data_IF_711068539688
#
_entry.id   IF_711068539688
#
_cell.length_a   1.000
_cell.length_b   1.000
_cell.length_c   1.000
_cell.angle_alpha   90.00
_cell.angle_beta   90.00
_cell.angle_gamma   90.00
#
_symmetry.space_group_name_H-M   'P 1'
#
loop_
_entity.id
_entity.type
_entity.pdbx_description
1 polymer ?
#
# COMPACT_ATOMS: atom_id res chain seq x y z
N UNK A 1 23.98 12.19 17.55
CA UNK A 1 23.10 10.69 16.66
C UNK A 1 22.15 11.53 16.16
N UNK A 2 21.51 11.50 15.45
CA UNK A 2 20.25 11.73 14.52
C UNK A 2 19.06 10.88 14.61
N UNK A 3 18.57 11.49 14.86
CA UNK A 3 17.03 10.30 15.49
C UNK A 3 16.02 10.26 14.38
N UNK A 4 15.81 9.19 13.54
CA UNK A 4 15.31 9.28 12.48
C UNK A 4 14.13 8.61 12.35
N UNK A 5 13.04 9.13 12.44
CA UNK A 5 11.58 8.56 12.62
C UNK A 5 11.23 7.89 10.71
N UNK A 6 11.05 7.03 10.80
CA UNK A 6 10.33 5.90 9.51
C UNK A 6 8.70 5.57 9.53
N UNK A 7 8.23 6.17 7.94
CA UNK A 7 7.07 5.59 8.15
C UNK A 7 6.70 4.01 7.63
N UNK A 8 7.01 2.96 8.91
CA UNK A 8 7.21 1.19 8.93
C UNK A 8 6.18 0.96 9.50
N UNK A 9 5.66 -0.16 9.24
CA UNK A 9 4.66 -1.22 10.76
C UNK A 9 6.19 -1.31 11.67
N UNK A 10 6.68 -1.83 11.57
CA UNK A 10 8.05 -2.24 12.66
C UNK A 10 9.07 -2.20 12.66
N UNK A 11 10.46 -2.20 13.27
CA UNK A 11 11.69 -1.90 13.39
C UNK A 11 11.80 -3.34 12.54
N UNK A 12 13.35 -3.59 11.48
CA UNK A 12 13.48 -4.72 11.67
C UNK A 12 13.99 -5.76 12.82
N UNK A 13 14.64 -4.99 13.82
CA UNK A 13 14.71 -5.79 14.51
C UNK A 13 14.07 -5.71 15.73
N UNK A 14 12.58 -5.39 15.34
CA UNK A 14 11.47 -6.43 16.30
C UNK A 14 11.00 -7.74 15.82
N UNK A 15 11.55 -8.70 16.45
CA UNK A 15 10.93 -9.97 16.49
C UNK A 15 9.62 -10.21 16.86
N UNK A 16 8.09 -9.24 16.19
CA UNK A 16 6.98 -9.45 16.06
C UNK A 16 6.24 -10.58 16.00
N UNK A 17 5.55 -11.10 17.03
CA UNK A 17 4.82 -12.68 16.89
C UNK A 17 3.52 -12.43 15.54
N UNK A 18 3.43 -13.71 14.99
CA UNK A 18 2.30 -13.72 13.74
C UNK A 18 0.92 -13.14 14.53
N UNK A 19 0.60 -13.49 15.76
CA UNK A 19 -0.47 -12.79 15.98
C UNK A 19 -0.38 -11.05 16.42
N UNK A 20 0.78 -10.51 16.86
CA UNK A 20 1.13 -8.62 16.87
C UNK A 20 0.76 -8.56 14.90
N UNK A 21 1.17 -9.48 14.29
CA UNK A 21 1.08 -9.29 13.02
C UNK A 21 -0.12 -8.95 12.67
N UNK A 22 -1.04 -9.57 12.93
CA UNK A 22 -2.17 -9.95 12.69
C UNK A 22 -3.14 -8.65 12.83
N UNK A 23 -2.45 -8.42 14.34
CA UNK A 23 -4.05 -7.73 15.47
C UNK A 23 -3.50 -6.16 15.03
N UNK A 24 -2.36 -6.00 14.82
CA UNK A 24 -2.00 -4.42 14.47
C UNK A 24 -1.62 -4.02 13.36
N UNK A 25 -1.67 -4.84 11.85
CA UNK A 25 -1.46 -5.00 10.51
C UNK A 25 -0.17 -4.28 10.46
N UNK A 26 1.13 -4.54 10.97
CA UNK A 26 2.58 -4.82 10.61
C UNK A 26 3.05 -4.70 8.99
N UNK A 27 2.45 -5.40 8.28
CA UNK A 27 2.23 -5.14 6.87
C UNK A 27 2.15 -4.45 6.12
N UNK A 28 1.31 -3.29 6.62
CA UNK A 28 0.39 -2.21 6.13
C UNK A 28 -0.84 -2.73 4.75
N UNK A 29 -1.46 -4.05 5.31
CA UNK A 29 -1.98 -4.63 4.12
C UNK A 29 -1.59 -5.71 3.17
N UNK A 30 0.19 -5.54 2.88
CA UNK A 30 0.79 -5.77 2.09
C UNK A 30 1.90 -6.36 2.42
N UNK A 31 2.54 -7.62 2.37
CA UNK A 31 3.77 -7.91 2.89
C UNK A 31 4.91 -7.21 2.00
N UNK A 32 4.98 -7.08 0.93
CA UNK A 32 5.88 -6.31 -0.32
C UNK A 32 6.17 -4.74 0.88
N UNK A 33 5.22 -4.25 1.01
CA UNK A 33 5.61 -2.81 2.26
C UNK A 33 6.89 -3.16 3.26
N UNK A 34 7.00 -4.30 3.65
CA UNK A 34 8.46 -4.37 4.42
C UNK A 34 9.29 -4.74 3.92
N UNK A 35 9.90 -5.17 2.69
CA UNK A 35 10.51 -5.02 2.49
C UNK A 35 11.10 -3.47 1.57
N UNK A 36 10.49 -2.75 1.38
CA UNK A 36 10.81 -1.15 0.98
C UNK A 36 11.01 -0.23 2.09
N UNK A 37 10.40 -0.89 3.42
CA UNK A 37 10.64 -0.38 4.67
C UNK A 37 11.69 -0.43 5.46
N UNK A 38 12.27 -1.72 5.50
CA UNK A 38 13.28 -2.50 6.26
C UNK A 38 14.60 -2.13 5.11
N UNK A 39 14.21 -1.89 3.68
CA UNK A 39 15.68 -1.29 3.15
C UNK A 39 15.37 -0.07 3.54
N UNK A 40 14.80 0.92 3.79
CA UNK A 40 14.97 2.26 4.13
C UNK A 40 15.66 2.55 5.58
N UNK A 41 15.03 1.37 6.49
CA UNK A 41 15.72 1.24 7.95
C UNK A 41 17.35 0.82 7.84
N UNK A 42 17.62 0.14 6.69
CA UNK A 42 19.00 -0.35 6.65
C UNK A 42 19.99 0.34 5.88
N UNK A 43 19.03 1.64 4.82
CA UNK A 43 19.88 2.35 4.54
C UNK A 43 20.32 3.71 5.26
N UNK A 44 19.49 3.63 6.48
CA UNK A 44 19.47 5.00 7.21
C UNK A 44 19.90 4.76 8.22
N UNK A 45 20.78 3.25 8.74
CA UNK A 45 21.06 3.05 10.00
C UNK A 45 22.95 2.95 10.15
N UNK A 46 23.48 4.19 10.93
CA UNK A 46 24.90 4.23 10.53
C UNK A 46 24.91 4.50 11.91
N UNK A 47 26.71 4.48 12.70
CA UNK A 47 27.09 5.08 13.86
C UNK A 47 26.56 6.16 14.27
N UNK A 48 26.05 6.72 13.47
CA UNK A 48 25.57 8.15 13.88
C UNK A 48 24.04 8.68 13.59
N UNK A 49 23.09 7.45 13.75
CA UNK A 49 22.00 7.54 13.21
C UNK A 49 21.08 6.77 14.37
N UNK A 50 20.07 6.95 14.95
CA UNK A 50 18.92 6.02 15.54
C UNK A 50 17.67 6.12 14.72
N UNK A 51 17.75 4.66 14.33
CA UNK A 51 16.36 4.86 13.64
C UNK A 51 14.90 4.27 13.81
N UNK A 52 14.13 4.71 14.39
CA UNK A 52 12.78 3.96 15.03
C UNK A 52 11.42 4.15 13.76
N UNK A 53 10.55 3.10 14.25
CA UNK A 53 9.07 3.24 13.17
C UNK A 53 8.20 3.68 14.14
N UNK A 54 7.49 4.23 13.30
CA UNK A 54 5.83 4.98 13.54
C UNK A 54 5.13 4.12 13.54
N UNK A 55 4.59 2.84 13.64
CA UNK A 55 3.92 1.85 13.29
C UNK A 55 2.33 2.28 11.66
N UNK A 56 3.15 2.76 10.90
CA UNK A 56 2.72 3.24 9.89
C UNK A 56 1.27 4.38 10.06
N UNK A 57 1.19 4.51 11.40
CA UNK A 57 0.24 5.38 11.98
C UNK A 57 0.47 7.02 11.41
N UNK A 58 -0.92 7.35 11.26
CA UNK A 58 -1.25 8.71 11.43
C UNK A 58 -1.83 9.31 11.85
N UNK A 59 -1.68 9.13 13.72
CA UNK A 59 -2.54 10.03 14.86
C UNK A 59 -2.25 11.57 14.89
N UNK A 60 -2.84 12.56 14.53
CA UNK A 60 -2.90 13.94 14.46
C UNK A 60 -3.45 14.39 15.85
N UNK A 61 -3.25 13.77 17.36
CA UNK A 61 -3.24 14.78 18.36
C UNK A 61 -1.94 15.50 18.87
N UNK A 62 -2.20 16.42 19.31
CA UNK A 62 -1.49 17.63 19.77
C UNK A 62 0.10 17.26 20.44
N UNK A 63 -0.48 16.20 21.24
CA UNK A 63 0.61 15.20 21.78
C UNK A 63 1.42 14.62 21.05
N UNK A 64 1.41 13.73 19.91
CA UNK A 64 1.93 12.95 19.18
C UNK A 64 2.28 13.93 18.57
N UNK A 65 2.09 14.69 17.62
CA UNK A 65 2.71 15.82 16.98
C UNK A 65 3.95 16.60 17.72
N UNK A 66 3.49 16.93 18.59
CA UNK A 66 4.76 17.60 19.73
C UNK A 66 5.90 16.13 20.04
N UNK A 67 5.47 15.40 20.03
CA UNK A 67 6.61 14.21 20.53
C UNK A 67 7.50 13.95 19.24
N UNK A 68 6.35 13.90 17.98
CA UNK A 68 7.24 13.94 16.45
C UNK A 68 8.36 14.74 16.93
N UNK A 69 8.08 15.84 16.90
CA UNK A 69 8.91 16.98 16.57
C UNK A 69 9.69 18.20 17.84
N UNK A 70 9.84 16.74 18.88
CA UNK A 70 10.58 17.18 20.24
C UNK A 70 11.92 15.85 19.88
N UNK A 71 11.22 14.48 19.69
CA UNK A 71 11.91 12.88 19.74
C UNK A 71 12.88 12.84 18.67
N UNK A 72 12.45 13.40 16.98
CA UNK A 72 12.70 13.04 16.10
C UNK A 72 13.67 14.19 15.28
N UNK A 73 14.71 14.22 14.63
CA UNK A 73 15.26 14.98 14.06
C UNK A 73 14.50 15.43 12.24
N UNK A 74 14.33 13.78 11.77
CA UNK A 74 13.51 13.81 10.08
C UNK A 74 12.71 12.61 10.19
N UNK A 75 11.58 12.76 9.68
CA UNK A 75 10.83 12.02 9.10
C UNK A 75 10.91 11.49 8.41
N UNK A 76 11.12 10.11 7.46
CA UNK A 76 11.31 9.75 6.07
C UNK A 76 10.00 8.54 5.94
N UNK A 77 9.19 9.10 4.81
CA UNK A 77 8.31 8.02 4.59
C UNK A 77 8.39 6.98 2.83
N UNK A 78 8.83 6.07 3.42
CA UNK A 78 8.84 5.40 2.22
C UNK A 78 7.45 4.68 1.64
N UNK A 79 7.08 5.18 0.45
CA UNK A 79 5.66 4.64 -0.09
C UNK A 79 6.07 3.76 -0.96
N UNK A 80 4.76 3.46 -1.81
CA UNK A 80 4.78 2.64 -3.25
C UNK A 80 3.60 3.52 -3.82
N UNK A 81 2.58 2.49 -4.77
CA UNK A 81 1.64 3.21 -5.46
C UNK A 81 0.49 4.36 -4.38
N UNK A 82 1.41 5.58 -3.82
CA UNK A 82 0.63 6.25 -3.22
C UNK A 82 -0.58 7.00 -4.00
N UNK A 83 -0.22 7.20 -5.54
CA UNK A 83 -1.30 8.27 -6.20
C UNK A 83 -2.00 7.13 -6.61
N UNK A 84 -3.07 6.60 -6.10
CA UNK A 84 -4.39 6.07 -6.39
C UNK A 84 -5.43 6.37 -5.63
N UNK A 85 -6.81 6.66 -6.32
CA UNK A 85 -7.91 6.65 -5.86
C UNK A 85 -8.46 6.27 -4.44
N UNK A 86 -8.01 4.90 -4.17
CA UNK A 86 -8.55 4.11 -3.17
C UNK A 86 -7.33 4.32 -1.86
N UNK A 87 -6.64 5.28 -2.10
CA UNK A 87 -5.20 5.76 -1.36
C UNK A 87 -5.57 7.35 -1.15
N UNK A 88 -6.58 7.69 -1.63
CA UNK A 88 -6.88 9.22 -1.14
C UNK A 88 -6.61 9.94 0.24
N UNK A 89 -7.88 9.36 0.53
CA UNK A 89 -8.18 9.52 2.24
C UNK A 89 -6.88 9.56 3.62
N UNK A 90 -6.06 7.90 3.20
CA UNK A 90 -4.83 8.05 3.70
C UNK A 90 -3.75 8.94 3.48
N UNK A 91 -3.18 9.27 2.05
CA UNK A 91 -2.52 10.55 1.57
C UNK A 91 -2.88 11.76 2.04
N UNK A 92 -4.02 12.62 2.54
CA UNK A 92 -4.85 13.28 2.99
C UNK A 92 -4.32 13.33 4.40
N UNK A 93 -4.72 12.53 5.10
CA UNK A 93 -4.24 12.32 6.81
C UNK A 93 -2.96 12.51 6.75
N UNK A 94 -1.97 11.46 5.93
CA UNK A 94 -0.55 11.71 6.01
C UNK A 94 -0.32 13.57 5.72
N UNK A 95 -0.54 13.93 4.85
CA UNK A 95 -0.76 15.40 4.45
C UNK A 95 -0.94 16.33 5.42
N UNK A 96 -1.98 15.88 6.32
CA UNK A 96 -2.02 17.00 7.37
C UNK A 96 -1.54 16.44 8.49
N UNK A 97 -0.52 15.39 8.40
CA UNK A 97 0.46 15.04 9.58
C UNK A 97 1.57 15.91 9.06
N UNK A 98 2.51 15.79 7.97
CA UNK A 98 3.18 16.70 7.71
C UNK A 98 3.30 18.09 7.88
N UNK A 99 2.50 18.92 7.42
CA UNK A 99 2.18 19.80 7.43
C UNK A 99 2.24 20.28 9.16
N UNK A 100 1.96 19.65 9.91
CA UNK A 100 1.78 20.11 11.19
C UNK A 100 3.40 19.77 11.79
N UNK A 101 4.40 18.93 11.05
CA UNK A 101 5.21 19.06 11.64
C UNK A 101 6.55 19.88 11.75
N UNK A 102 7.33 20.43 12.34
CA UNK A 102 8.67 21.31 12.19
C UNK A 102 9.86 20.64 11.47
N UNK A 103 10.23 19.68 11.81
CA UNK A 103 10.83 18.57 11.50
C UNK A 103 11.14 18.57 9.86
N UNK A 104 12.05 18.30 8.88
CA UNK A 104 12.31 17.92 7.59
C UNK A 104 11.35 16.46 7.10
N UNK A 105 11.20 16.31 6.43
CA UNK A 105 10.29 15.14 5.99
C UNK A 105 10.06 14.65 4.58
N UNK A 106 10.95 13.47 4.70
CA UNK A 106 11.41 13.33 3.14
C UNK A 106 10.66 11.67 2.81
N UNK A 107 10.57 11.83 1.54
CA UNK A 107 9.78 11.08 0.96
C UNK A 107 10.68 10.17 -0.10
N UNK A 108 10.44 8.49 0.34
CA UNK A 108 11.51 7.84 -0.35
C UNK A 108 10.66 6.36 -1.57
N UNK A 109 10.58 7.14 -2.49
CA UNK A 109 10.25 5.85 -3.86
C UNK A 109 8.35 6.08 -3.59
N UNK A 110 7.63 7.13 -4.44
CA UNK A 110 6.58 6.89 -4.08
C UNK A 110 6.12 6.90 -5.93
N UNK A 111 4.75 6.16 -6.13
CA UNK A 111 4.27 5.79 -7.21
C UNK A 111 2.87 6.12 -7.97
N UNK A 112 2.51 6.72 -8.79
CA UNK A 112 1.43 6.46 -9.39
C UNK A 112 0.85 5.06 -10.11
N UNK A 113 -0.67 5.03 -9.97
CA UNK A 113 -1.31 3.66 -10.24
C UNK A 113 -2.55 4.07 -11.41
N UNK A 114 -2.04 3.26 -12.02
CA UNK A 114 -3.12 3.56 -13.82
C UNK A 114 -3.00 2.55 -14.50
N UNK A 115 -3.21 2.15 -15.71
CA UNK A 115 -3.31 1.45 -16.98
C UNK A 115 -1.66 0.90 -17.49
N UNK A 116 -1.57 -0.13 -17.99
CA UNK A 116 -0.12 -0.60 -18.77
C UNK A 116 -0.07 0.62 -19.86
N UNK A 117 -1.40 1.24 -19.95
CA UNK A 117 -1.11 2.45 -21.21
C UNK A 117 -0.19 3.55 -20.94
N UNK A 118 -0.01 3.56 -19.55
CA UNK A 118 0.32 4.63 -18.92
C UNK A 118 -1.11 6.31 -18.85
N UNK A 119 -1.96 6.11 -19.19
CA UNK A 119 -3.11 6.78 -19.08
C UNK A 119 -3.63 7.55 -17.45
N UNK A 120 -2.97 8.92 -17.28
CA UNK A 120 -3.44 9.36 -15.96
C UNK A 120 -4.75 9.68 -15.83
N UNK A 121 -6.07 9.92 -16.56
CA UNK A 121 -6.86 10.45 -16.40
C UNK A 121 -7.79 9.72 -15.18
N UNK A 122 -7.90 8.63 -14.70
CA UNK A 122 -8.38 8.21 -13.16
C UNK A 122 -7.73 8.56 -12.23
N UNK A 123 -6.77 9.48 -12.05
CA UNK A 123 -6.00 9.96 -11.23
C UNK A 123 -6.30 11.63 -11.01
N UNK A 124 -7.65 12.09 -12.28
CA UNK A 124 -7.64 13.69 -12.11
C UNK A 124 -8.64 13.61 -10.78
N UNK A 125 -9.28 12.84 -10.66
CA UNK A 125 -10.12 12.93 -9.59
C UNK A 125 -9.30 13.53 -7.49
N UNK A 126 -8.63 13.31 -7.93
CA UNK A 126 -7.29 12.77 -6.92
C UNK A 126 -6.29 14.32 -6.91
N UNK A 127 -5.54 14.71 -8.10
CA UNK A 127 -5.08 15.86 -8.04
C UNK A 127 -4.94 16.78 -7.42
N UNK A 128 -5.76 17.78 -6.46
CA UNK A 128 -5.87 17.95 -5.72
C UNK A 128 -5.18 18.11 -4.17
N UNK A 129 -5.34 16.41 -3.88
CA UNK A 129 -4.61 15.73 -2.41
C UNK A 129 -3.07 15.63 -3.22
N UNK A 130 -2.80 15.34 -4.02
CA UNK A 130 -1.52 14.53 -4.40
C UNK A 130 -0.79 15.92 -4.77
N UNK A 131 -1.17 17.29 -5.46
CA UNK A 131 -0.37 18.58 -5.63
C UNK A 131 -0.56 18.96 -4.18
N UNK A 132 -1.43 18.99 -2.44
CA UNK A 132 -1.46 19.15 -1.42
C UNK A 132 -0.50 18.28 -0.93
N UNK A 133 -0.45 17.09 -1.36
CA UNK A 133 0.81 16.32 -0.66
C UNK A 133 2.15 16.65 -1.03
N UNK A 134 2.65 16.67 -2.60
CA UNK A 134 3.78 17.33 -3.02
C UNK A 134 4.36 18.68 -2.03
N UNK A 135 3.15 19.27 -2.38
CA UNK A 135 3.40 20.92 -1.69
C UNK A 135 4.42 20.60 -0.05
N UNK A 136 3.55 19.60 0.61
CA UNK A 136 3.83 20.00 2.11
C UNK A 136 4.79 18.82 2.42
N UNK A 137 5.32 18.19 0.89
CA UNK A 137 6.57 17.67 1.55
C UNK A 137 7.82 18.51 0.89
N UNK A 138 7.71 19.43 0.05
CA UNK A 138 8.62 20.09 -1.00
C UNK A 138 9.27 21.07 -0.32
N UNK A 139 7.87 21.42 0.70
CA UNK A 139 8.58 22.71 2.29
C UNK A 139 9.38 22.31 3.13
N UNK A 140 9.22 21.12 3.36
CA UNK A 140 10.50 20.13 4.17
C UNK A 140 11.51 19.28 3.11
N UNK A 141 11.45 19.54 2.34
CA UNK A 141 12.45 18.37 1.38
C UNK A 141 13.19 19.23 0.55
N UNK A 142 14.18 18.84 -0.10
CA UNK A 142 14.84 19.49 -1.32
C UNK A 142 14.65 18.72 -2.19
N UNK A 143 13.78 17.67 -2.24
CA UNK A 143 12.99 16.70 -3.38
C UNK A 143 12.37 15.85 -3.18
N UNK A 144 11.36 15.06 -4.13
CA UNK A 144 10.52 14.25 -3.54
C UNK A 144 11.43 12.77 -4.34
N UNK A 145 11.50 11.58 -4.00
CA UNK A 145 11.66 10.66 -4.76
C UNK A 145 10.38 9.58 -5.39
N UNK A 146 10.63 9.07 -6.64
CA UNK A 146 9.74 8.68 -7.11
C UNK A 146 10.12 7.07 -7.33
N UNK A 147 8.80 6.35 -7.88
CA UNK A 147 9.37 5.26 -8.82
C UNK A 147 9.79 5.09 -9.88
N UNK A 148 9.89 5.71 -10.65
CA UNK A 148 10.07 5.77 -11.90
C UNK A 148 9.33 6.81 -13.01
N UNK A 149 9.56 7.24 -14.25
CA UNK A 149 9.32 7.73 -14.98
C UNK A 149 7.58 8.39 -15.47
N UNK A 150 7.14 7.53 -15.24
CA UNK A 150 5.35 7.61 -15.87
C UNK A 150 5.42 8.45 -13.99
N UNK A 151 5.68 7.99 -13.27
CA UNK A 151 4.89 8.97 -11.72
C UNK A 151 5.96 10.37 -11.85
N UNK A 152 7.36 10.58 -12.38
CA UNK A 152 7.72 11.73 -12.60
C UNK A 152 7.02 12.70 -13.45
N UNK A 153 7.05 12.51 -14.37
CA UNK A 153 5.76 12.56 -15.72
C UNK A 153 4.21 13.17 -15.33
N UNK A 154 3.83 12.42 -14.51
CA UNK A 154 2.35 12.73 -13.60
C UNK A 154 2.84 14.10 -12.87
N UNK A 155 3.63 14.40 -11.96
CA UNK A 155 3.93 15.16 -11.01
C UNK A 155 4.63 16.42 -11.71
N UNK A 156 5.42 16.59 -13.04
CA UNK A 156 5.56 17.75 -13.84
C UNK A 156 4.31 18.15 -14.31
N UNK A 157 3.46 17.42 -15.07
CA UNK A 157 2.34 17.59 -15.38
C UNK A 157 1.52 18.44 -14.25
N UNK A 158 1.72 18.55 -13.05
CA UNK A 158 0.93 19.36 -12.06
C UNK A 158 1.63 20.09 -11.39
N UNK A 159 2.96 20.23 -12.30
CA UNK A 159 3.55 21.76 -11.95
C UNK A 159 5.11 21.24 -10.86
N UNK A 160 5.18 20.49 -10.36
CA UNK A 160 6.40 19.87 -9.75
C UNK A 160 7.60 19.76 -10.27
N UNK A 161 8.85 20.20 -10.37
CA UNK A 161 10.17 20.07 -10.99
C UNK A 161 11.25 18.77 -9.74
N UNK A 162 10.76 19.57 -8.83
CA UNK A 162 11.76 19.20 -7.58
C UNK A 162 11.91 17.29 -7.05
N UNK A 163 11.95 16.16 -8.66
CA UNK A 163 11.29 15.04 -8.77
C UNK A 163 12.57 14.49 -8.87
N UNK A 164 12.81 13.46 -7.99
CA UNK A 164 13.80 12.29 -8.40
C UNK A 164 13.21 11.04 -8.69
N UNK A 165 13.74 10.84 -9.93
CA UNK A 165 13.68 9.07 -10.24
C UNK A 165 14.49 7.81 -9.34
N UNK A 166 14.25 7.11 -8.29
CA UNK A 166 15.10 6.90 -8.21
C UNK A 166 14.71 5.40 -7.29
N UNK A 167 13.69 4.70 -7.87
CA UNK A 167 12.97 3.49 -7.57
C UNK A 167 12.31 3.04 -6.42
N UNK A 168 12.53 1.67 -6.12
CA UNK A 168 12.22 1.39 -5.40
C UNK A 168 13.74 0.97 -4.13
N UNK A 169 13.51 1.22 -2.67
CA UNK A 169 14.70 1.01 -1.84
C UNK A 169 15.06 -0.56 -1.49
N UNK A 170 13.65 -1.18 -1.72
CA UNK A 170 14.06 -2.24 -1.60
C UNK A 170 15.10 -2.77 -2.70
N UNK A 171 15.52 -2.32 -3.74
CA UNK A 171 16.14 -2.97 -4.78
C UNK A 171 17.80 -2.81 -4.03
N UNK A 172 18.36 -1.78 -3.46
CA UNK A 172 19.35 -1.53 -3.20
C UNK A 172 19.76 -2.04 -1.25
N UNK A 173 18.75 -3.22 -0.74
CA UNK A 173 19.34 -3.84 0.24
C UNK A 173 21.13 -4.20 0.34
N UNK A 174 21.63 -4.66 -0.83
CA UNK A 174 22.80 -5.19 -0.96
C UNK A 174 23.70 -4.30 -1.19
N UNK A 175 23.58 -3.11 -1.17
CA UNK A 175 24.07 -2.01 -1.93
C UNK A 175 24.74 -1.62 -3.37
N UNK A 176 25.93 -1.50 -3.71
CA UNK A 176 26.01 -1.16 -4.81
C UNK A 176 26.26 -2.45 -5.73
N UNK A 177 26.20 -3.47 -5.53
CA UNK A 177 25.71 -4.87 -5.99
C UNK A 177 24.60 -5.58 -5.68
N UNK A 178 24.30 -6.19 -6.78
CA UNK A 178 23.01 -6.80 -6.53
C UNK A 178 23.32 -8.37 -6.83
N UNK A 179 22.35 -9.74 -6.30
CA UNK A 179 23.03 -10.57 -6.44
C UNK A 179 22.63 -10.96 -8.04
N UNK A 180 23.55 -12.04 -8.86
CA UNK A 180 23.27 -12.30 -10.08
C UNK A 180 22.29 -13.94 -10.10
N UNK A 181 21.08 -13.43 -10.65
CA UNK A 181 20.50 -14.66 -10.72
C UNK A 181 21.48 -16.03 -11.04
N UNK A 182 20.80 -17.31 -10.35
CA UNK A 182 21.16 -18.30 -10.41
C UNK A 182 20.84 -18.99 -11.93
N UNK A 183 21.09 -19.51 -12.45
CA UNK A 183 20.71 -20.81 -13.50
C UNK A 183 20.13 -21.88 -13.07
N UNK A 184 19.06 -22.40 -12.66
CA UNK A 184 17.99 -23.08 -12.44
C UNK A 184 18.20 -24.26 -13.15
N UNK A 185 19.12 -24.35 -14.61
CA UNK A 185 18.95 -25.63 -15.30
C UNK A 185 17.88 -25.76 -16.32
N UNK A 186 16.72 -27.16 -16.11
CA UNK A 186 15.77 -27.62 -16.48
C UNK A 186 15.03 -27.18 -15.61
N UNK A 187 13.84 -26.63 -15.34
CA UNK A 187 12.39 -26.76 -14.74
C UNK A 187 12.14 -27.43 -15.06
N UNK A 188 11.95 -28.73 -14.43
CA UNK A 188 11.07 -30.50 -14.27
C UNK A 188 10.10 -30.43 -13.18
N UNK A 189 9.64 -31.64 -13.28
CA UNK A 189 9.16 -32.41 -11.87
C UNK A 189 9.94 -31.86 -10.34
N UNK A 190 11.20 -31.73 -10.29
CA UNK A 190 11.93 -31.59 -9.19
C UNK A 190 12.20 -30.17 -8.63
N UNK A 191 11.68 -29.49 -9.74
CA UNK A 191 11.99 -27.84 -9.19
C UNK A 191 11.26 -27.55 -8.53
N UNK A 192 11.37 -26.55 -7.52
CA UNK A 192 11.14 -25.88 -6.56
C UNK A 192 10.74 -24.45 -6.91
N UNK A 193 9.37 -24.37 -7.40
CA UNK A 193 8.71 -23.45 -8.19
C UNK A 193 8.18 -22.22 -6.66
N UNK A 194 8.05 -21.05 -7.02
CA UNK A 194 7.80 -20.11 -6.38
C UNK A 194 6.56 -19.05 -7.19
N UNK A 195 5.52 -19.05 -6.88
CA UNK A 195 4.74 -18.38 -7.38
C UNK A 195 4.36 -17.20 -6.61
N UNK A 196 3.35 -16.29 -6.90
CA UNK A 196 3.40 -14.64 -6.03
C UNK A 196 2.03 -14.43 -6.95
N UNK A 197 1.15 -14.16 -6.43
CA UNK A 197 -0.09 -13.48 -7.44
C UNK A 197 -0.77 -12.53 -6.69
N UNK A 198 -1.94 -11.35 -7.47
CA UNK A 198 -2.63 -10.32 -7.01
C UNK A 198 -3.52 -11.07 -7.35
N UNK A 199 -4.87 -10.99 -6.36
CA UNK A 199 -6.54 -11.27 -6.85
C UNK A 199 -6.62 -10.28 -7.93
N UNK A 200 -6.55 -8.95 -8.26
CA UNK A 200 -6.84 -8.37 -8.98
C UNK A 200 -6.71 -8.61 -10.76
N UNK A 201 -5.24 -9.51 -10.46
CA UNK A 201 -4.90 -9.65 -11.56
C UNK A 201 -5.97 -10.62 -12.66
N UNK A 202 -6.63 -11.13 -12.21
CA UNK A 202 -7.52 -12.29 -12.46
C UNK A 202 -8.47 -11.54 -13.85
N UNK A 203 -8.58 -10.46 -13.52
CA UNK A 203 -9.31 -9.48 -14.65
C UNK A 203 -8.39 -8.83 -15.65
N UNK A 204 -7.19 -9.48 -15.88
CA UNK A 204 -6.49 -8.83 -16.72
C UNK A 204 -5.94 -10.60 -17.73
N UNK A 205 -5.65 -11.42 -16.83
CA UNK A 205 -4.93 -12.64 -17.67
C UNK A 205 -5.53 -13.97 -16.90
N UNK A 206 -5.28 -14.83 -17.22
CA UNK A 206 -5.85 -16.53 -17.07
C UNK A 206 -5.33 -16.91 -16.05
N UNK A 207 -5.26 -16.03 -14.82
CA UNK A 207 -4.26 -16.56 -13.74
C UNK A 207 -4.84 -17.59 -12.73
N UNK A 208 -5.85 -18.26 -12.90
CA UNK A 208 -6.88 -19.54 -12.63
C UNK A 208 -6.18 -20.21 -13.14
N UNK A 209 -5.47 -20.70 -14.10
CA UNK A 209 -5.11 -21.57 -15.55
C UNK A 209 -3.61 -21.42 -14.73
N UNK A 210 -2.74 -20.31 -14.50
CA UNK A 210 -1.67 -20.27 -14.42
C UNK A 210 -1.06 -21.05 -12.97
N UNK A 211 -2.23 -21.07 -12.09
CA UNK A 211 -1.91 -21.47 -10.96
C UNK A 211 -2.25 -22.89 -10.72
N UNK A 212 -3.35 -23.83 -11.73
CA UNK A 212 -3.79 -24.71 -11.73
C UNK A 212 -2.48 -25.71 -12.60
N UNK A 213 -1.88 -25.34 -13.57
CA UNK A 213 -0.79 -25.85 -14.39
C UNK A 213 0.56 -26.02 -13.67
N UNK A 214 0.88 -24.91 -12.80
CA UNK A 214 2.28 -24.88 -12.11
C UNK A 214 2.16 -25.81 -10.46
N UNK A 215 0.61 -25.98 -10.10
CA UNK A 215 0.48 -27.00 -9.11
C UNK A 215 0.57 -28.54 -9.86
N UNK A 216 -0.54 -29.03 -10.89
CA UNK A 216 -0.31 -29.99 -11.84
C UNK A 216 1.22 -30.40 -12.15
N UNK A 217 2.18 -29.53 -12.48
CA UNK A 217 3.70 -29.63 -12.70
C UNK A 217 5.04 -29.54 -12.31
N UNK A 218 4.44 -28.82 -10.88
CA UNK A 218 5.49 -29.02 -9.83
C UNK A 218 5.17 -29.50 -8.66
N UNK A 219 5.11 -30.76 -7.72
CA UNK A 219 4.64 -30.78 -6.75
C UNK A 219 5.42 -30.37 -5.30
N UNK A 220 6.46 -29.62 -5.65
CA UNK A 220 7.62 -28.61 -4.94
C UNK A 220 6.56 -26.93 -4.96
N UNK A 221 5.78 -27.15 -5.50
CA UNK A 221 5.28 -25.26 -5.99
C UNK A 221 5.19 -24.50 -4.67
N UNK A 222 5.77 -23.57 -3.79
CA UNK A 222 5.34 -22.62 -3.00
C UNK A 222 4.23 -21.39 -3.76
N UNK A 223 3.13 -21.01 -3.08
CA UNK A 223 2.71 -19.80 -3.45
C UNK A 223 2.69 -18.59 -2.13
N UNK A 224 3.34 -17.76 -3.22
CA UNK A 224 3.80 -16.68 -1.59
C UNK A 224 2.23 -15.43 -1.69
N UNK A 225 1.59 -15.67 -0.80
CA UNK A 225 0.33 -15.09 -0.16
C UNK A 225 0.94 -13.54 0.20
N UNK A 226 0.38 -12.58 -0.39
CA UNK A 226 0.84 -11.32 0.41
C UNK A 226 0.17 -10.31 1.05
N UNK A 227 -0.86 -10.58 0.63
CA UNK A 227 -2.62 -9.09 1.55
C UNK A 227 -2.58 -10.14 3.31
N UNK A 228 -2.60 -9.05 3.74
CA UNK A 228 -3.35 -9.11 5.22
C UNK A 228 -4.32 -10.06 5.48
N UNK A 229 -5.55 -10.40 4.40
CA UNK A 229 -6.28 -11.53 4.25
C UNK A 229 -6.14 -12.77 4.17
N UNK A 230 -4.96 -13.03 3.43
CA UNK A 230 -4.25 -14.11 3.11
C UNK A 230 -3.54 -14.40 4.35
N UNK A 231 -3.17 -13.88 4.94
CA UNK A 231 -2.67 -14.50 6.37
C UNK A 231 -3.86 -14.71 7.57
N UNK A 232 -4.37 -13.74 7.68
CA UNK A 232 -5.73 -13.86 8.30
C UNK A 232 -6.47 -15.31 7.95
N UNK A 233 -6.84 -15.65 6.82
CA UNK A 233 -7.46 -16.98 6.36
C UNK A 233 -6.48 -18.44 6.60
N UNK A 234 -5.14 -18.15 7.07
CA UNK A 234 -3.72 -19.00 7.10
C UNK A 234 -4.41 -18.74 8.87
N UNK A 235 -4.42 -18.09 9.73
CA UNK A 235 -4.13 -18.07 10.78
C UNK A 235 -5.60 -17.77 11.69
N UNK A 236 -7.09 -17.61 10.81
CA UNK A 236 -8.32 -17.82 11.60
C UNK A 236 -9.22 -18.94 10.96
N UNK A 237 -8.95 -19.46 9.47
CA UNK A 237 -9.51 -20.20 8.64
C UNK A 237 -11.03 -19.61 7.95
N UNK A 238 -11.72 -20.39 7.45
CA UNK A 238 -13.23 -19.67 7.11
C UNK A 238 -13.89 -20.89 6.95
N UNK A 239 -15.27 -20.97 6.32
CA UNK A 239 -16.22 -21.93 6.44
C UNK A 239 -16.21 -22.57 4.97
N UNK A 240 -15.18 -21.89 4.25
CA UNK A 240 -15.71 -22.78 3.39
C UNK A 240 -15.88 -24.36 2.98
N UNK A 241 -15.42 -24.59 3.46
CA UNK A 241 -15.95 -26.45 3.34
C UNK A 241 -17.13 -26.85 3.93
N UNK A 242 -17.29 -26.05 5.25
CA UNK A 242 -18.62 -26.57 5.70
C UNK A 242 -20.03 -25.64 4.55
N UNK A 243 -19.69 -24.84 3.74
CA UNK A 243 -20.26 -24.44 2.71
C UNK A 243 -20.75 -24.96 1.26
N UNK A 244 -19.11 -25.89 1.10
CA UNK A 244 -19.44 -26.51 -0.32
C UNK A 244 -18.93 -25.45 -1.26
N UNK A 245 -17.88 -24.17 -0.71
CA UNK A 245 -17.37 -23.60 -1.69
C UNK A 245 -16.54 -23.19 -2.44
N UNK A 246 -16.18 -23.36 -3.30
CA UNK A 246 -14.61 -23.61 -3.92
C UNK A 246 -14.05 -21.89 -4.89
N UNK A 247 -12.88 -21.83 -4.50
CA UNK A 247 -12.37 -20.96 -5.32
C UNK A 247 -11.52 -21.38 -6.64
N UNK A 248 -11.20 -20.87 -7.93
CA UNK A 248 -10.45 -20.83 -8.86
C UNK A 248 -8.95 -20.39 -8.53
N UNK A 249 -9.17 -19.60 -7.24
CA UNK A 249 -8.26 -18.64 -6.93
C UNK A 249 -7.61 -18.78 -5.82
N UNK A 250 -6.70 -19.51 -4.96
CA UNK A 250 -6.38 -19.43 -3.58
C UNK A 250 -6.67 -18.44 -2.46
N UNK A 251 -7.93 -18.07 -1.74
CA UNK A 251 -8.76 -17.22 -1.53
C UNK A 251 -9.28 -17.45 -0.50
N UNK A 252 -9.46 -19.25 -0.24
CA UNK A 252 -10.62 -20.01 0.44
C UNK A 252 -9.87 -21.45 1.21
N UNK A 253 -9.93 -22.07 2.13
CA UNK A 253 -8.95 -22.82 2.76
C UNK A 253 -9.50 -24.38 1.71
N UNK A 254 -10.44 -24.29 0.82
CA UNK A 254 -10.70 -25.76 0.08
C UNK A 254 -10.05 -25.48 -1.07
N UNK A 255 -9.20 -25.11 -1.28
CA UNK A 255 -8.62 -24.60 -2.33
C UNK A 255 -6.90 -25.44 -2.27
N UNK A 256 -6.81 -26.22 -3.45
CA UNK A 256 -5.79 -27.29 -3.22
C UNK A 256 -4.60 -26.91 -2.48
N UNK A 257 -3.99 -25.87 -2.86
CA UNK A 257 -2.80 -24.64 -2.35
C UNK A 257 -3.11 -24.90 -0.72
N UNK A 258 -3.87 -24.53 -0.18
CA UNK A 258 -3.99 -24.59 1.04
C UNK A 258 -4.49 -26.11 1.81
N UNK A 259 -5.14 -26.81 1.16
CA UNK A 259 -5.24 -28.19 1.49
C UNK A 259 -3.83 -29.10 1.76
N UNK A 260 -2.88 -28.77 0.77
CA UNK A 260 -1.70 -29.13 0.45
C UNK A 260 -0.37 -28.26 1.22
N UNK A 261 -0.52 -27.69 2.06
CA UNK A 261 0.50 -26.71 3.06
C UNK A 261 1.00 -25.82 1.64
N UNK A 262 0.48 -25.14 0.82
CA UNK A 262 1.67 -24.98 -0.20
C UNK A 262 1.36 -23.06 -0.56
N UNK A 263 0.60 -22.58 0.79
CA UNK A 263 0.85 -20.92 0.97
C UNK A 263 1.23 -20.59 2.14
N UNK A 264 2.32 -19.20 1.52
CA UNK A 264 3.19 -18.91 2.70
C UNK A 264 2.49 -17.13 2.90
N UNK A 265 2.79 -16.16 4.24
CA UNK A 265 2.72 -15.10 4.02
C UNK A 265 3.57 -14.65 4.98
N UNK A 266 4.78 -14.03 3.51
CA UNK A 266 6.08 -13.65 4.43
C UNK A 266 5.60 -12.23 5.67
N UNK A 267 5.95 -12.31 6.69
CA UNK A 267 5.67 -11.43 7.61
C UNK A 267 7.29 -11.06 8.48
N UNK A 268 8.53 -11.74 7.88
CA UNK A 268 9.57 -10.49 8.00
C UNK A 268 10.30 -10.79 6.39
N UNK A 269 11.08 -9.71 6.17
CA UNK A 269 12.00 -9.71 5.17
C UNK A 269 13.50 -11.00 5.11
N UNK A 270 13.66 -11.25 6.20
CA UNK A 270 14.97 -11.60 6.13
C UNK A 270 14.59 -13.10 6.21
N UNK A 271 13.25 -13.50 6.61
CA UNK A 271 13.06 -14.79 6.76
C UNK A 271 12.35 -14.96 5.32
N UNK A 272 12.05 -14.04 4.60
CA UNK A 272 11.16 -14.27 2.62
C UNK A 272 12.51 -14.70 2.04
N UNK A 273 13.66 -14.18 2.52
CA UNK A 273 14.59 -14.52 1.56
C UNK A 273 15.48 -15.50 1.92
N UNK A 274 15.13 -16.18 2.91
CA UNK A 274 16.10 -17.37 3.39
C UNK A 274 15.28 -18.56 2.94
N UNK A 275 13.92 -18.28 2.52
CA UNK A 275 13.01 -19.33 2.23
C UNK A 275 13.18 -19.42 0.45
N UNK A 276 12.73 -18.14 0.48
CA UNK A 276 13.39 -18.13 -0.85
C UNK A 276 14.68 -18.29 -2.23
N UNK A 277 15.33 -18.80 -1.10
CA UNK A 277 16.47 -18.50 -1.66
C UNK A 277 16.86 -20.40 -1.98
N UNK A 278 15.95 -21.23 -1.23
CA UNK A 278 16.02 -22.67 -1.85
C UNK A 278 14.92 -22.88 -2.80
N UNK A 279 14.43 -21.93 -3.53
CA UNK A 279 13.39 -22.42 -4.45
C UNK A 279 14.55 -22.05 -5.93
N UNK A 280 14.31 -22.76 -7.00
CA UNK A 280 14.79 -22.48 -8.41
C UNK A 280 14.54 -21.49 -8.93
N UNK A 281 13.57 -21.31 -9.33
CA UNK A 281 12.52 -19.45 -10.16
C UNK A 281 11.73 -19.32 -9.37
N UNK A 282 11.09 -18.14 -9.48
CA UNK A 282 10.25 -17.52 -9.07
C UNK A 282 9.28 -16.77 -9.86
N UNK A 283 8.18 -16.53 -10.13
CA UNK A 283 7.34 -16.02 -10.98
C UNK A 283 6.09 -15.65 -10.22
N UNK A 284 5.53 -14.21 -11.28
CA UNK A 284 3.42 -13.77 -10.95
C UNK A 284 3.88 -12.21 -11.11
N UNK A 285 2.69 -11.78 -10.50
CA UNK A 285 2.17 -10.56 -10.79
C UNK A 285 2.66 -9.40 -9.52
N UNK A 286 3.36 -10.01 -8.50
CA UNK A 286 3.70 -9.09 -7.17
C UNK A 286 5.07 -8.77 -7.71
N UNK A 287 5.10 -7.58 -7.94
CA UNK A 287 6.68 -7.12 -8.04
C UNK A 287 7.60 -7.11 -6.80
N UNK A 288 7.49 -7.15 -5.19
CA UNK A 288 7.94 -7.50 -4.40
C UNK A 288 7.98 -8.95 -4.15
N UNK A 289 7.23 -9.88 -4.68
CA UNK A 289 7.76 -11.41 -4.44
C UNK A 289 8.59 -11.35 -5.60
N UNK A 290 8.83 -10.96 -6.82
CA UNK A 290 9.91 -11.22 -6.99
C UNK A 290 11.20 -10.98 -7.51
N UNK A 291 11.04 -9.71 -6.29
CA UNK A 291 12.30 -8.94 -6.18
C UNK A 291 12.56 -9.14 -4.61
N UNK A 292 11.78 -10.32 -3.75
CA UNK A 292 12.03 -10.69 -2.88
C UNK A 292 13.27 -11.75 -3.35
N UNK A 293 12.99 -12.86 -4.63
CA UNK A 293 13.23 -13.92 -5.09
C UNK A 293 14.78 -13.08 -5.67
N UNK A 294 15.18 -12.28 -5.95
CA UNK A 294 16.32 -11.54 -7.22
C UNK A 294 16.77 -11.38 -5.81
N UNK A 295 16.62 -10.89 -4.79
CA UNK A 295 17.25 -9.99 -3.59
C UNK A 295 18.01 -11.45 -3.09
N UNK A 296 17.46 -12.88 -3.00
CA UNK A 296 17.63 -14.04 -2.81
C UNK A 296 18.47 -14.86 -4.05
N UNK A 297 18.67 -14.24 -4.67
CA UNK A 297 19.56 -15.01 -5.91
C UNK A 297 18.98 -15.68 -7.10
N UNK A 298 17.72 -15.91 -6.96
CA UNK A 298 16.81 -16.75 -7.22
C UNK A 298 16.46 -15.99 -8.54
N UNK A 299 16.72 -16.55 -10.06
CA UNK A 299 15.78 -15.60 -10.98
C UNK A 299 14.35 -15.86 -11.00
N UNK A 300 13.52 -14.73 -11.56
CA UNK A 300 12.53 -14.42 -11.03
C UNK A 300 12.02 -13.14 -12.36
N UNK A 301 10.73 -13.57 -12.91
CA UNK A 301 10.18 -12.81 -13.70
C UNK A 301 8.54 -12.38 -13.21
N UNK A 302 8.43 -11.40 -13.47
CA UNK A 302 7.45 -10.61 -13.02
C UNK A 302 6.34 -10.24 -14.50
N UNK A 303 4.87 -10.99 -14.14
CA UNK A 303 3.89 -10.62 -15.10
C UNK A 303 3.22 -9.36 -14.42
N UNK A 304 3.50 -8.31 -15.34
CA UNK A 304 2.67 -7.23 -15.55
C UNK A 304 1.26 -6.76 -15.75
N UNK A 305 0.62 -6.17 -14.48
CA UNK A 305 -0.63 -6.27 -15.21
C UNK A 305 -1.70 -4.55 -14.94
N UNK A 306 -0.43 -3.82 -14.60
CA UNK A 306 -0.72 -2.75 -14.13
C UNK A 306 0.60 -1.09 -14.45
N UNK A 307 0.51 -0.31 -14.11
CA UNK A 307 1.31 0.42 -14.33
C UNK A 307 2.47 0.65 -13.71
N UNK A 308 1.94 -0.07 -12.22
CA UNK A 308 2.78 0.20 -10.75
C UNK A 308 4.14 -1.10 -11.02
N UNK A 309 3.84 -2.09 -11.69
CA UNK A 309 4.72 -3.46 -11.96
C UNK A 309 5.25 -2.55 -13.03
N UNK A 310 4.88 -2.50 -13.82
CA UNK A 310 5.23 -1.86 -15.03
C UNK A 310 6.92 -0.93 -15.20
N UNK A 311 6.35 -0.13 -14.38
CA UNK A 311 7.26 1.40 -14.34
C UNK A 311 8.59 0.86 -13.44
N UNK A 312 8.13 0.49 -12.40
CA UNK A 312 9.54 -0.51 -11.77
C UNK A 312 10.46 -1.35 -12.77
N UNK A 313 9.37 -2.27 -13.30
CA UNK A 313 10.60 -3.35 -14.38
C UNK A 313 11.13 -3.05 -15.37
N UNK A 314 10.81 -1.35 -16.12
CA UNK A 314 11.44 -0.77 -16.70
C UNK A 314 12.82 -0.14 -16.29
N UNK A 315 12.56 0.59 -15.10
CA UNK A 315 13.14 1.44 -14.34
C UNK A 315 14.51 0.55 -14.05
N UNK A 316 14.09 -0.44 -13.27
CA UNK A 316 15.16 -1.20 -12.88
C UNK A 316 15.70 -2.53 -14.00
N UNK A 317 15.13 -2.41 -15.28
CA UNK A 317 15.33 -3.49 -16.37
C UNK A 317 14.71 -4.73 -16.14
N UNK A 318 14.29 -5.23 -14.86
CA UNK A 318 13.87 -6.54 -14.38
C UNK A 318 12.98 -7.31 -15.39
N UNK A 319 13.18 -8.49 -15.63
CA UNK A 319 12.61 -9.85 -16.55
C UNK A 319 11.21 -9.57 -16.40
N UNK A 320 10.47 -8.96 -17.17
CA UNK A 320 8.84 -8.98 -17.00
C UNK A 320 7.89 -9.52 -18.71
N UNK A 321 7.14 -10.10 -18.07
CA UNK A 321 5.88 -10.19 -19.56
C UNK A 321 4.76 -9.52 -18.99
N UNK A 322 3.86 -8.94 -19.73
CA UNK A 322 2.98 -8.57 -19.83
C UNK A 322 1.73 -9.74 -19.88
N UNK A 323 1.00 -9.67 -18.30
CA UNK A 323 0.00 -10.58 -18.13
C UNK A 323 -1.04 -11.21 -19.28
N UNK A 324 -1.78 -10.39 -19.99
CA UNK A 324 -2.69 -10.10 -20.94
C UNK A 324 -2.16 -11.12 -22.21
N UNK A 325 -0.82 -10.76 -22.46
CA UNK A 325 -0.05 -11.69 -23.87
C UNK A 325 0.58 -13.23 -22.85
N UNK A 326 0.18 -13.54 -21.74
CA UNK A 326 1.08 -14.77 -21.33
C UNK A 326 -0.07 -15.87 -21.27
N UNK A 327 -0.45 -16.66 -21.82
CA UNK A 327 -1.03 -18.27 -22.07
C UNK A 327 -0.75 -18.54 -20.31
N UNK A 328 -2.39 -19.28 -19.83
CA UNK A 328 -2.29 -19.83 -18.76
C UNK A 328 -2.04 -21.43 -18.32
N UNK A 329 -1.04 -21.85 -19.41
CA UNK A 329 -0.33 -23.29 -19.66
C UNK A 329 1.35 -23.03 -19.72
N UNK A 330 1.28 -21.26 -19.65
CA UNK A 330 3.12 -21.20 -20.29
C UNK A 330 3.67 -21.61 -19.07
N UNK A 331 5.22 -22.48 -19.51
CA UNK A 331 6.68 -22.82 -18.82
C UNK A 331 6.88 -22.29 -18.22
N UNK A 332 6.83 -22.44 -16.84
CA UNK A 332 8.41 -21.50 -16.41
C UNK A 332 9.55 -21.37 -17.09
N UNK A 333 10.03 -22.70 -17.65
CA UNK A 333 11.34 -22.46 -18.41
C UNK A 333 11.31 -21.05 -19.59
N UNK A 334 10.33 -21.30 -20.45
CA UNK A 334 10.20 -20.43 -21.27
C UNK A 334 10.18 -18.89 -20.85
N UNK A 335 9.74 -18.68 -19.15
CA UNK A 335 9.55 -17.44 -19.34
C UNK A 335 11.45 -17.02 -18.64
N UNK A 336 11.91 -17.95 -17.91
CA UNK A 336 13.81 -18.26 -17.38
C UNK A 336 14.39 -17.78 -18.87
N UNK A 337 13.77 -18.35 -20.11
CA UNK A 337 14.87 -18.97 -21.27
C UNK A 337 14.74 -17.29 -22.35
N UNK A 338 13.15 -16.35 -21.50
CA UNK A 338 13.23 -15.26 -22.37
C UNK A 338 13.55 -13.65 -21.71
N UNK A 339 14.18 -14.13 -20.29
CA UNK A 339 14.56 -13.20 -19.48
C UNK A 339 16.03 -12.95 -19.64
N UNK A 340 15.99 -11.34 -19.65
CA UNK A 340 17.12 -10.73 -19.85
C UNK A 340 16.94 -10.38 -18.22
N UNK A 341 18.32 -10.41 -17.78
CA UNK A 341 19.01 -10.20 -16.28
C UNK A 341 20.04 -8.73 -16.57
N UNK A 342 20.21 -8.82 -17.76
CA UNK A 342 21.76 -8.12 -17.98
C UNK A 342 21.68 -6.57 -17.44
N UNK A 343 20.48 -6.38 -17.96
CA UNK A 343 20.26 -4.53 -17.92
C UNK A 343 19.82 -4.29 -16.38
N UNK A 344 19.44 -5.42 -15.71
CA UNK A 344 19.16 -5.38 -14.26
C UNK A 344 20.58 -4.80 -13.06
N UNK A 345 21.28 -6.02 -13.52
CA UNK A 345 22.46 -6.15 -13.31
C UNK A 345 23.75 -5.44 -13.51
N UNK A 346 23.93 -4.84 -14.90
CA UNK A 346 25.13 -4.28 -15.08
C UNK A 346 24.86 -2.34 -14.75
N UNK A 347 23.30 -2.51 -14.76
CA UNK A 347 22.77 -0.82 -14.51
C UNK A 347 22.17 -0.49 -13.22
N UNK A 348 22.70 -1.73 -11.99
CA UNK A 348 22.52 -1.67 -10.77
C UNK A 348 23.61 -0.33 -10.17
N UNK A 349 24.12 -0.67 -10.20
CA UNK A 349 25.52 0.36 -9.63
C UNK A 349 25.03 2.23 -9.79
N UNK A 350 24.64 2.09 -11.18
CA UNK A 350 24.16 3.59 -11.54
C UNK A 350 22.92 4.24 -10.60
N UNK A 351 21.71 3.03 -10.62
CA UNK A 351 20.54 3.44 -9.82
C UNK A 351 20.81 3.21 -8.38
N UNK A 352 22.21 2.92 -8.13
CA UNK A 352 22.85 2.57 -6.56
C UNK A 352 23.16 3.99 -6.43
N UNK A 353 23.68 4.93 -6.93
CA UNK A 353 24.29 6.03 -7.13
C UNK A 353 23.32 7.03 -7.14
N UNK A 354 22.09 6.83 -7.91
CA UNK A 354 21.15 7.83 -7.80
C UNK A 354 20.39 7.86 -6.32
N UNK A 355 19.67 6.68 -5.90
CA UNK A 355 19.40 6.45 -4.11
C UNK A 355 20.57 7.20 -3.37
N UNK A 356 21.57 6.90 -3.32
CA UNK A 356 22.68 7.60 -2.53
C UNK A 356 22.83 9.46 -2.65
N UNK A 357 23.07 9.95 -4.17
CA UNK A 357 22.60 10.98 -4.28
C UNK A 357 20.96 11.78 -4.00
N UNK A 358 20.29 11.02 -3.86
CA UNK A 358 18.95 11.63 -3.47
C UNK A 358 18.75 11.69 -1.94
N UNK A 359 19.42 10.62 -0.97
CA UNK A 359 19.35 10.86 0.47
C UNK A 359 20.56 12.02 0.63
N UNK A 360 21.67 11.79 0.16
CA UNK A 360 22.76 13.16 0.62
C UNK A 360 22.05 14.36 -0.09
N UNK A 361 21.33 15.00 -1.08
CA UNK A 361 20.72 16.15 -1.48
C UNK A 361 19.32 16.25 -0.15
N UNK A 362 19.11 15.51 0.26
CA UNK A 362 17.69 15.70 1.19
C UNK A 362 18.81 15.56 2.79
N UNK A 363 19.93 15.57 2.87
CA UNK A 363 20.30 15.51 4.08
C UNK A 363 20.77 14.45 5.12
N UNK A 364 20.64 13.13 4.11
CA UNK A 364 20.46 12.18 5.12
C UNK A 364 21.83 11.35 4.58
N UNK A 365 22.40 10.94 5.84
CA UNK A 365 23.29 9.89 6.04
C UNK A 365 23.27 9.06 5.50
N UNK A 366 23.88 7.70 4.96
CA UNK A 366 23.06 6.63 4.76
C UNK A 366 24.53 5.35 4.94
N UNK A 367 24.39 4.09 4.95
CA UNK A 367 24.80 3.73 6.11
C UNK A 367 26.24 2.67 4.66
N UNK A 368 26.30 2.92 3.25
CA UNK A 368 27.06 2.55 2.80
C UNK A 368 28.01 3.77 2.18
N UNK A 369 28.06 4.62 2.69
CA UNK A 369 29.41 6.02 2.49
C UNK A 369 29.13 6.37 3.75
N UNK A 370 27.97 6.84 4.49
CA UNK A 370 28.58 6.68 6.00
C UNK A 370 29.06 5.92 7.50
N UNK A 371 28.46 4.91 7.01
CA UNK A 371 28.82 3.71 8.09
C UNK A 371 29.58 2.51 7.48
N UNK A 372 29.00 1.18 7.93
CA UNK A 372 29.91 0.20 8.20
C UNK A 372 29.71 -0.56 6.67
N UNK A 373 28.85 -0.33 5.88
CA UNK A 373 28.29 -0.78 4.36
C UNK A 373 27.14 -2.07 4.89
N UNK A 374 26.74 -1.49 6.03
CA UNK A 374 25.03 -2.63 6.63
C UNK A 374 25.92 -3.58 7.67
N UNK A 375 27.19 -3.82 7.52
CA UNK A 375 27.48 -5.28 8.12
C UNK A 375 27.19 -5.19 9.72
N UNK A 376 26.64 -4.48 10.96
CA UNK A 376 26.86 -4.08 12.29
C UNK A 376 24.44 -4.18 11.83
N UNK A 377 23.61 -3.85 10.71
CA UNK A 377 22.72 -4.25 10.36
C UNK A 377 22.78 -6.05 10.33
N UNK A 378 22.93 -6.28 9.34
CA UNK A 378 23.35 -7.64 8.88
C UNK A 378 23.63 -8.48 10.11
N UNK A 379 24.42 -7.67 11.03
CA UNK A 379 25.19 -9.15 12.45
C UNK A 379 24.27 -8.92 13.33
N UNK A 380 23.42 -7.36 13.79
CA UNK A 380 22.19 -7.28 14.80
C UNK A 380 20.93 -8.18 14.00
N UNK A 381 20.75 -8.36 12.72
CA UNK A 381 19.50 -9.16 12.23
C UNK A 381 19.65 -10.81 12.38
N UNK A 382 20.66 -11.53 12.20
CA UNK A 382 21.29 -12.63 12.06
C UNK A 382 21.31 -13.07 13.28
N UNK A 383 21.34 -12.14 14.36
CA UNK A 383 20.93 -12.85 16.08
C UNK A 383 19.95 -12.80 16.27
N UNK A 384 18.91 -12.21 15.59
CA UNK A 384 17.46 -12.58 15.98
C UNK A 384 17.13 -13.72 15.79
N UNK A 385 15.89 -14.45 16.76
CA UNK A 385 14.99 -15.25 16.14
C UNK A 385 13.66 -14.82 15.50
N UNK A 386 14.04 -14.55 14.34
CA UNK A 386 12.86 -13.92 13.47
C UNK A 386 11.79 -15.11 12.49
N UNK A 387 10.30 -14.33 13.03
CA UNK A 387 9.46 -15.68 13.03
C UNK A 387 9.39 -16.04 11.17
N UNK A 388 9.39 -17.35 10.70
CA UNK A 388 8.98 -17.54 9.64
C UNK A 388 7.49 -17.24 8.68
N UNK A 389 7.60 -17.36 7.52
CA UNK A 389 6.44 -16.55 7.20
C UNK A 389 5.31 -17.42 7.47
N UNK A 390 3.65 -16.79 7.69
CA UNK A 390 2.67 -17.85 8.22
C UNK A 390 2.26 -18.87 7.35
N UNK A 391 2.40 -19.66 7.88
CA UNK A 391 1.70 -21.18 7.12
C UNK A 391 0.18 -21.49 7.62
N UNK A 392 -0.53 -22.64 6.77
CA UNK A 392 -1.91 -22.82 7.51
C UNK A 392 -1.38 -23.41 8.80
N UNK A 393 -2.13 -23.40 9.64
CA UNK A 393 -2.15 -23.58 11.03
C UNK A 393 -2.38 -24.83 11.38
N UNK A 394 -1.70 -25.49 12.32
CA UNK A 394 -2.20 -27.38 12.62
C UNK A 394 -3.38 -27.53 13.59
N UNK A 395 -4.25 -27.93 13.24
CA UNK A 395 -5.21 -28.46 13.73
C UNK A 395 -5.03 -28.98 15.36
N UNK A 396 -4.15 -30.00 15.19
CA UNK A 396 -3.75 -30.17 16.29
C UNK A 396 -3.02 -29.82 17.64
N UNK A 397 -2.42 -28.71 17.20
CA UNK A 397 -2.18 -27.52 18.04
C UNK A 397 -3.19 -27.13 19.34
N UNK A 398 -3.72 -27.92 19.89
CA UNK A 398 -4.38 -27.23 21.20
C UNK A 398 -3.90 -26.41 21.83
N UNK A 399 -3.20 -25.35 21.85
CA UNK A 399 -2.55 -24.43 22.43
C UNK A 399 -3.14 -23.17 21.36
N UNK A 400 -3.01 -23.24 20.36
CA UNK A 400 -3.07 -22.63 19.24
C UNK A 400 -4.44 -22.41 19.15
N UNK A 401 -5.35 -23.51 19.53
CA UNK A 401 -6.75 -23.54 19.21
C UNK A 401 -7.39 -22.68 20.48
N UNK A 402 -6.89 -22.96 21.14
CA UNK A 402 -7.31 -22.13 22.89
C UNK A 402 -6.77 -20.59 22.40
N UNK A 403 -6.02 -20.15 21.75
CA UNK A 403 -5.72 -19.05 22.15
C UNK A 403 -7.01 -17.88 21.05
N UNK A 404 -6.72 -18.72 19.88
CA UNK A 404 -7.62 -18.36 19.01
C UNK A 404 -9.00 -17.89 19.12
N UNK A 405 -9.45 -19.00 20.14
CA UNK A 405 -11.28 -19.16 20.29
C UNK A 405 -11.02 -18.01 21.63
N UNK A 406 -10.16 -18.20 22.16
CA UNK A 406 -10.34 -16.94 23.47
C UNK A 406 -10.20 -15.51 22.76
N UNK A 407 -9.47 -15.18 21.90
CA UNK A 407 -9.07 -14.25 21.19
C UNK A 407 -10.46 -13.59 20.43
N UNK A 408 -10.61 -14.63 19.59
CA UNK A 408 -12.35 -14.66 19.13
C UNK A 408 -13.33 -13.77 19.43
N UNK A 409 -13.46 -14.11 20.81
CA UNK A 409 -14.74 -14.00 22.04
C UNK A 409 -14.70 -12.93 22.71
N UNK A 410 -12.96 -12.80 23.21
CA UNK A 410 -12.87 -10.78 23.30
C UNK A 410 -13.16 -10.07 21.72
N UNK A 411 -12.39 -10.43 20.65
CA UNK A 411 -13.15 -9.24 19.36
C UNK A 411 -14.63 -9.36 19.37
N UNK A 412 -15.15 -10.45 19.45
CA UNK A 412 -16.70 -10.29 19.26
C UNK A 412 -17.34 -9.11 20.54
N UNK A 413 -16.69 -9.41 22.01
CA UNK A 413 -17.44 -8.59 22.87
C UNK A 413 -16.79 -6.98 22.41
N UNK A 414 -15.61 -7.19 22.15
CA UNK A 414 -15.19 -5.32 21.80
C UNK A 414 -16.24 -4.68 20.42
N UNK A 415 -16.02 -5.31 19.21
CA UNK A 415 -16.81 -5.30 18.60
C UNK A 415 -18.39 -4.97 18.60
N UNK A 416 -19.39 -5.70 19.52
CA UNK A 416 -20.33 -5.16 19.86
C UNK A 416 -20.48 -4.14 21.23
N UNK A 417 -19.56 -3.84 22.14
CA UNK A 417 -19.13 -2.44 22.64
C UNK A 417 -18.81 -1.63 21.52
N UNK A 418 -18.23 -1.06 20.73
CA UNK A 418 -18.15 -0.53 19.70
C UNK A 418 -19.37 -0.16 18.77
N UNK A 419 -19.75 -1.34 18.26
CA UNK A 419 -20.97 -0.97 17.61
C UNK A 419 -22.20 -0.47 18.74
N UNK A 420 -21.96 -0.67 19.67
CA UNK A 420 -23.50 -0.22 20.72
C UNK A 420 -22.88 1.57 20.66
N UNK A 421 -21.50 1.69 20.86
CA UNK A 421 -20.83 2.83 21.48
C UNK A 421 -21.62 3.43 19.67
N UNK A 422 -21.04 3.47 18.63
CA UNK A 422 -21.31 4.12 17.46
C UNK A 422 -23.05 4.27 17.10
N UNK A 423 -23.60 3.08 17.68
CA UNK A 423 -25.30 3.57 17.26
C UNK A 423 -25.91 3.97 18.73
N UNK A 424 -25.04 4.48 20.22
CA UNK A 424 -25.59 5.48 20.98
C UNK A 424 -25.27 7.20 20.24
N UNK A 425 -23.85 7.13 19.47
CA UNK A 425 -23.52 8.27 19.14
C UNK A 425 -24.30 8.99 17.67
N UNK A 426 -24.69 7.39 17.04
CA UNK A 426 -25.60 8.16 15.92
C UNK A 426 -26.79 8.50 16.55
N UNK A 427 -27.47 7.52 17.20
CA UNK A 427 -28.79 8.47 17.51
C UNK A 427 -28.90 9.42 18.65
N UNK A 428 -27.87 10.01 19.21
CA UNK A 428 -27.69 11.46 19.66
C UNK A 428 -27.64 12.16 18.05
N UNK A 429 -27.02 12.06 16.74
CA UNK A 429 -26.30 12.71 16.04
C UNK A 429 -27.77 13.12 15.26
N UNK A 430 -28.83 12.19 15.22
CA UNK A 430 -30.25 11.84 14.41
C UNK A 430 -30.67 12.69 14.97
N UNK A 431 -30.98 12.60 16.55
CA UNK A 431 -31.71 13.70 17.64
C UNK A 431 -31.28 14.96 17.64
N UNK A 432 -30.29 15.30 16.76
CA UNK A 432 -29.61 16.73 17.02
C UNK A 432 -30.47 17.25 15.44
N UNK A 433 -29.74 16.54 14.90
CA UNK A 433 -30.35 16.87 12.97
C UNK A 433 -31.92 17.24 12.67
N UNK A 434 -32.40 16.13 13.56
CA UNK A 434 -34.44 16.32 13.93
C UNK A 434 -34.51 18.14 14.44
N UNK A 435 -34.25 18.42 15.35
CA UNK A 435 -33.80 19.27 16.14
C UNK A 435 -33.51 20.76 15.58
N UNK A 436 -32.58 20.42 14.24
CA UNK A 436 -32.05 21.34 13.33
C UNK A 436 -33.28 21.76 12.23
N UNK A 437 -34.13 20.28 11.76
CA UNK A 437 -34.95 20.14 10.97
C UNK A 437 -36.18 21.07 11.32
N UNK A 438 -36.23 20.79 12.55
CA UNK A 438 -37.72 21.25 12.72
C UNK A 438 -37.30 22.79 13.11
N UNK A 439 -36.10 23.45 13.51
CA UNK A 439 -35.87 24.77 13.64
C UNK A 439 -36.17 25.34 12.14
N UNK A 440 -35.11 24.72 11.08
CA UNK A 440 -35.36 25.17 9.69
C UNK A 440 -36.62 25.21 9.28
N UNK A 441 -37.62 24.63 9.74
CA UNK A 441 -39.03 24.25 9.45
C UNK A 441 -40.08 25.35 9.41
N UNK A 442 -39.51 25.47 11.36
CA UNK A 442 -40.53 26.68 11.85
C UNK A 442 -39.54 28.48 11.00
N UNK A 443 -38.10 28.33 10.76
CA UNK A 443 -38.23 29.27 9.71
C UNK A 443 -38.58 29.65 8.52
N UNK A 444 -38.80 28.27 7.47
CA UNK A 444 -39.41 28.35 6.70
C UNK A 444 -40.45 28.82 6.40
N UNK A 445 -41.41 27.91 7.43
CA UNK A 445 -42.71 28.68 7.69
C UNK A 445 -43.48 30.07 8.08
N UNK A 446 -42.29 30.71 8.84
CA UNK A 446 -42.31 31.72 9.28
C UNK A 446 -41.94 32.94 8.18
N UNK A 447 -41.18 32.51 7.15
CA UNK A 447 -40.59 33.30 5.76
C UNK A 447 -42.02 33.32 5.22
N UNK A 448 -42.48 32.24 4.71
CA UNK A 448 -43.89 31.51 4.07
C UNK A 448 -45.00 33.11 4.57
N UNK A 449 -44.84 33.07 5.53
CA UNK A 449 -46.03 34.46 6.24
C UNK A 449 -45.83 35.44 6.08
N UNK A 450 -44.29 35.56 6.17
CA UNK A 450 -43.75 37.38 5.61
C UNK A 450 -43.83 37.74 4.41
N UNK A 451 -43.67 36.42 3.32
CA UNK A 451 -43.75 36.61 1.64
C UNK A 451 -45.27 36.89 1.35
N UNK A 452 -46.19 36.23 1.85
CA UNK A 452 -47.45 36.39 1.70
C UNK A 452 -47.96 37.29 2.63
N UNK A 453 -47.47 37.38 3.20
CA UNK A 453 -48.13 39.05 4.10
C UNK A 453 -47.44 40.31 3.19
N UNK A 454 -46.18 40.17 2.45
CA UNK A 454 -45.94 41.28 1.17
C UNK A 454 -46.69 41.25 0.29
N UNK A 455 -46.93 40.53 -0.30
CA UNK A 455 -47.80 39.78 -1.54
C UNK A 455 -48.66 40.72 -1.32
N UNK A 456 -49.94 40.03 -0.35
CA UNK A 456 -51.15 40.79 0.25
C UNK A 456 -50.90 42.65 0.37
N UNK A 457 -49.95 42.76 1.32
CA UNK A 457 -49.51 44.22 1.14
C UNK A 457 -49.09 44.93 -0.36
N UNK A 458 -48.59 44.66 -1.40
CA UNK A 458 -48.54 45.15 -2.48
C UNK A 458 -49.77 44.82 -3.23
N UNK A 459 -50.48 43.95 -3.41
CA UNK A 459 -52.48 43.99 -3.46
C UNK A 459 -52.96 44.69 -3.13
N UNK A 460 -52.73 45.56 -1.71
CA UNK A 460 -53.65 46.48 -1.14
C UNK A 460 -53.23 47.42 -1.94
N UNK A 461 -52.10 48.15 -1.75
CA UNK A 461 -51.32 48.96 -2.46
C UNK A 461 -51.55 49.63 -3.76
N UNK A 462 -51.25 48.55 -4.92
CA UNK A 462 -51.36 48.20 -6.12
C UNK A 462 -52.65 48.36 -6.78
N UNK A 463 -53.50 47.04 -6.30
CA UNK A 463 -54.71 47.26 -6.39
C UNK A 463 -55.72 48.51 -6.68
N UNK A 464 -55.80 49.67 -6.18
CA UNK A 464 -56.60 50.28 -6.24
C UNK A 464 -55.32 51.45 -7.74
N UNK A 465 -54.68 51.16 -7.87
CA UNK A 465 -53.84 51.63 -8.62
C UNK A 465 -53.94 51.25 -10.20
N UNK A 466 -54.27 50.27 -10.10
CA UNK A 466 -54.13 49.25 -11.12
C UNK A 466 -56.02 49.03 -11.67
N UNK A 467 -56.59 48.87 -10.95
CA UNK A 467 -58.17 49.56 -11.00
C UNK A 467 -58.38 50.46 -11.22
N UNK A 468 -58.10 51.93 -10.89
CA UNK A 468 -57.86 53.27 -11.78
C UNK A 468 -57.61 53.17 -13.18
N UNK A 469 -56.10 52.57 -13.21
CA UNK A 469 -55.72 52.53 -14.90
C UNK A 469 -56.42 51.74 -15.52
N UNK A 470 -57.29 50.77 -15.24
CA UNK A 470 -57.98 49.93 -15.95
C UNK A 470 -59.42 50.35 -16.20
N UNK A 471 -60.10 51.33 -15.24
CA UNK A 471 -61.15 52.18 -15.22
C UNK A 471 -60.80 53.20 -16.05
N UNK A 472 -59.44 54.06 -16.34
CA UNK A 472 -59.23 54.76 -17.23
C UNK A 472 -58.72 54.42 -18.96
N UNK A 473 -58.72 53.13 -19.58
CA UNK A 473 -58.74 52.69 -20.35
C UNK A 473 -59.87 52.61 -21.24
N UNK A 474 -60.55 51.59 -20.09
CA UNK A 474 -62.15 51.67 -20.64
C UNK A 474 -62.87 52.90 -20.94
N UNK A 475 -62.76 54.02 -20.48
CA UNK A 475 -63.20 55.40 -20.60
C UNK A 475 -63.01 55.97 -21.54
N UNK A 476 -61.63 55.56 -22.36
CA UNK A 476 -61.36 56.06 -23.80
C UNK A 476 -61.13 55.16 -24.87
N UNK A 477 -62.26 54.42 -24.92
CA UNK A 477 -62.46 53.28 -25.80
C UNK A 477 -63.95 53.20 -26.18
N UNK A 478 -64.91 53.71 -26.14
CA UNK A 478 -66.20 54.26 -26.76
C UNK A 478 -67.29 55.43 -26.93
#
# INVERSE_FOLDING_TARGET
>A
MKRILIRSGKSPFHAATREEYLQQDLMGTNAGNLLFSDAAHKLLLTENTEVTSNGISTVLTEERIRQINEEHDVFVVPLANAFRPSFRASLDRLTSLIERLTIPVVVVGVGAQVGTDYGTDRLRPINESVQRFVRAVLNKSASIGVRGELTASYLHSLGFHEVDIIGCPSMFLHGDTFPAPRDPGVLDENSRIAINLSPGAVKIGNVPDLIRNAHERFPRLSYYAQNLVDAELLFWGDTSEAAGHHSPFPRQLTHPLFQEDKVRVPIDPKTWLDELSGHDFSYGTRIHGNIAALLAGIPAVVLTHDSRTLELCRYFELPYRALSETPGDIHPQELFEQADFSGMVNGHKERFGRMMAFLSRNGLDNTFEHGDGGAGYEARLAALDLPPSIRRWDPTDGEAVRYRVSRLREMVAENQTEAESRIAALAKKTKELEKQLDALQKQFTATEKRVSGVEKRVLVRLGPAIRRRVRSTKKNGS
#
